data_IF_630773011117
#
_entry.id   IF_630773011117
#
_cell.length_a   1.000
_cell.length_b   1.000
_cell.length_c   1.000
_cell.angle_alpha   90.00
_cell.angle_beta   90.00
_cell.angle_gamma   90.00
#
_symmetry.space_group_name_H-M   'P 1'
#
loop_
_entity.id
_entity.type
_entity.pdbx_description
1 polymer ?
#
# COMPACT_ATOMS: atom_id res chain seq x y z
N UNK A 1 35.75 16.25 14.83
CA UNK A 1 36.38 15.16 15.69
C UNK A 1 35.08 14.47 16.14
N UNK A 2 34.41 13.38 16.30
CA UNK A 2 35.32 12.47 15.56
C UNK A 2 33.95 11.72 15.30
N UNK A 3 34.44 10.58 14.23
CA UNK A 3 34.26 9.51 13.13
C UNK A 3 32.52 9.04 13.18
N UNK A 4 32.62 9.67 12.06
CA UNK A 4 31.32 8.52 11.24
C UNK A 4 31.69 7.51 10.80
N UNK A 5 31.38 6.51 10.38
CA UNK A 5 32.18 5.06 9.90
C UNK A 5 31.31 5.42 8.56
N UNK A 6 32.31 5.43 7.38
CA UNK A 6 32.13 5.02 6.40
C UNK A 6 31.19 3.88 6.00
N UNK A 7 30.10 4.15 5.23
CA UNK A 7 29.05 2.94 4.78
C UNK A 7 30.52 1.80 4.07
N UNK A 8 30.04 0.48 4.82
CA UNK A 8 30.62 -0.05 3.56
C UNK A 8 29.50 -1.01 2.28
N UNK A 9 30.60 -0.56 1.34
CA UNK A 9 29.44 -1.10 -0.02
C UNK A 9 29.59 -2.50 -0.04
N UNK A 10 27.89 -3.08 0.03
CA UNK A 10 28.08 -4.54 -0.08
C UNK A 10 27.62 -4.26 -1.63
N UNK A 11 28.57 -4.27 -2.71
CA UNK A 11 28.60 -4.93 -4.28
C UNK A 11 27.71 -6.19 -4.28
N UNK A 12 26.50 -6.35 -4.37
CA UNK A 12 25.79 -7.48 -4.72
C UNK A 12 26.54 -7.38 -6.40
N UNK A 13 27.20 -8.62 -6.51
CA UNK A 13 27.75 -9.25 -7.91
C UNK A 13 26.78 -9.68 -8.40
N UNK A 14 26.08 -9.29 -9.43
CA UNK A 14 25.42 -9.25 -10.66
C UNK A 14 25.48 -10.72 -11.26
N UNK A 15 24.38 -11.34 -11.19
CA UNK A 15 24.35 -12.79 -11.85
C UNK A 15 23.29 -12.52 -12.96
N UNK A 16 23.60 -12.55 -14.08
CA UNK A 16 22.92 -12.33 -15.69
C UNK A 16 21.07 -12.91 -15.35
N UNK A 17 20.90 -12.07 -14.92
CA UNK A 17 19.39 -13.11 -14.60
C UNK A 17 18.18 -12.08 -15.57
N UNK A 18 17.04 -12.14 -16.09
CA UNK A 18 16.22 -11.06 -16.91
C UNK A 18 15.99 -10.21 -15.80
N UNK A 19 15.66 -9.07 -16.12
CA UNK A 19 15.40 -7.90 -15.35
C UNK A 19 14.67 -8.03 -14.63
N UNK A 20 14.04 -8.41 -13.49
CA UNK A 20 13.23 -7.67 -12.12
C UNK A 20 14.12 -7.36 -10.84
N UNK A 21 15.01 -6.88 -10.93
CA UNK A 21 15.62 -6.46 -9.91
C UNK A 21 15.57 -4.44 -9.93
N UNK A 22 15.39 -4.46 -8.29
CA UNK A 22 14.70 -3.06 -8.90
C UNK A 22 15.42 -1.85 -9.19
N UNK A 23 14.86 -1.09 -10.15
CA UNK A 23 15.68 -0.25 -11.20
C UNK A 23 16.70 0.78 -10.63
N UNK A 24 17.28 1.15 -9.36
CA UNK A 24 17.65 2.29 -8.87
C UNK A 24 19.61 1.36 -9.64
N UNK A 25 19.88 2.47 -10.80
CA UNK A 25 21.20 2.29 -11.23
C UNK A 25 21.99 3.10 -9.75
N UNK A 26 22.81 3.03 -9.38
CA UNK A 26 23.65 3.51 -8.64
C UNK A 26 24.35 4.42 -9.25
N UNK A 27 23.99 5.64 -8.24
CA UNK A 27 24.81 7.01 -8.21
C UNK A 27 26.14 7.19 -9.31
N UNK A 28 26.49 7.96 -9.83
CA UNK A 28 27.46 7.94 -10.54
C UNK A 28 28.66 8.74 -9.32
N UNK A 29 29.97 7.86 -9.34
CA UNK A 29 31.27 7.70 -8.42
C UNK A 29 31.44 9.06 -8.27
N UNK A 30 31.48 9.40 -6.63
CA UNK A 30 32.37 10.85 -6.63
C UNK A 30 34.10 9.92 -6.74
N UNK A 31 35.16 10.90 -7.18
CA UNK A 31 36.28 10.76 -7.84
C UNK A 31 37.17 10.17 -6.41
N UNK A 32 38.32 9.65 -6.95
CA UNK A 32 39.52 8.35 -6.14
C UNK A 32 40.02 10.17 -5.00
N UNK A 33 39.58 9.39 -3.71
CA UNK A 33 40.84 9.93 -2.51
C UNK A 33 41.84 8.56 -2.71
N UNK A 34 42.96 8.97 -3.67
CA UNK A 34 44.08 8.33 -3.32
C UNK A 34 45.06 8.83 -2.50
N UNK A 35 45.09 7.57 -1.45
CA UNK A 35 46.33 8.27 -0.55
C UNK A 35 45.84 7.58 1.17
N UNK A 36 46.96 6.71 1.41
CA UNK A 36 46.96 5.93 2.67
C UNK A 36 46.03 5.20 3.42
N UNK A 37 46.81 3.69 2.55
CA UNK A 37 46.11 2.59 3.50
C UNK A 37 46.52 1.55 2.90
N UNK A 38 48.15 1.01 2.26
CA UNK A 38 48.12 -0.24 1.53
C UNK A 38 47.90 -1.68 2.08
N UNK A 39 46.77 -2.46 2.12
CA UNK A 39 46.73 -3.48 2.71
C UNK A 39 47.47 -4.50 1.71
N UNK A 40 48.03 -5.42 2.48
CA UNK A 40 48.42 -6.76 1.85
C UNK A 40 47.46 -7.43 0.82
N UNK A 41 48.44 -7.63 -0.48
CA UNK A 41 47.71 -8.27 -1.40
C UNK A 41 47.43 -9.41 -1.71
N UNK A 42 45.39 -9.66 -1.30
CA UNK A 42 45.25 -11.29 -0.73
C UNK A 42 45.65 -11.65 -2.37
N UNK A 43 45.94 -13.08 -2.13
CA UNK A 43 45.50 -13.80 -3.67
C UNK A 43 44.98 -13.32 -4.45
N UNK A 44 44.49 -13.43 -5.21
CA UNK A 44 43.06 -13.85 -6.34
C UNK A 44 42.62 -15.23 -6.33
N UNK A 45 43.41 -16.21 -5.26
CA UNK A 45 42.54 -17.51 -5.09
C UNK A 45 42.07 -17.81 -4.13
N UNK A 46 42.04 -16.75 -3.16
CA UNK A 46 41.59 -16.79 -1.56
C UNK A 46 40.24 -15.80 -1.63
N UNK A 47 39.15 -17.07 -1.89
CA UNK A 47 37.41 -16.12 -1.61
C UNK A 47 37.34 -14.85 -0.86
N UNK A 48 37.45 -13.67 -1.25
CA UNK A 48 37.59 -12.28 -0.72
C UNK A 48 36.56 -12.39 0.19
N UNK A 49 34.99 -13.00 0.40
CA UNK A 49 33.78 -13.50 0.82
C UNK A 49 33.76 -14.73 0.83
N UNK A 50 33.28 -15.62 1.84
CA UNK A 50 32.95 -16.65 2.29
C UNK A 50 31.98 -16.51 2.87
N UNK A 51 30.14 -16.47 2.47
CA UNK A 51 28.83 -16.61 2.94
C UNK A 51 28.12 -17.96 4.14
N UNK A 52 28.79 -17.49 5.25
CA UNK A 52 27.99 -19.13 5.85
C UNK A 52 26.34 -19.30 5.89
N UNK A 53 26.02 -19.76 4.74
CA UNK A 53 24.25 -20.27 4.88
C UNK A 53 23.57 -20.98 5.77
N UNK A 54 24.66 -21.95 6.43
CA UNK A 54 24.35 -23.63 6.23
C UNK A 54 23.23 -23.87 7.22
N UNK A 55 22.55 -22.72 8.28
CA UNK A 55 21.16 -22.81 8.74
C UNK A 55 19.96 -22.18 8.34
N UNK A 56 19.96 -20.73 7.70
CA UNK A 56 18.87 -20.11 7.26
C UNK A 56 18.79 -20.49 5.66
N UNK A 57 19.23 -21.52 5.36
CA UNK A 57 19.12 -21.80 3.80
C UNK A 57 18.09 -23.17 3.63
N UNK A 58 18.51 -24.22 5.27
CA UNK A 58 17.44 -25.37 5.68
C UNK A 58 16.26 -24.80 5.85
N UNK A 59 16.38 -23.60 6.76
CA UNK A 59 14.74 -23.44 7.32
C UNK A 59 13.88 -22.74 6.32
N UNK A 60 14.27 -22.11 5.15
CA UNK A 60 13.96 -21.63 3.72
C UNK A 60 13.57 -22.57 3.37
N UNK A 61 14.05 -23.94 3.24
CA UNK A 61 13.75 -24.77 1.98
C UNK A 61 12.82 -25.82 2.70
N UNK A 62 12.74 -25.67 3.87
CA UNK A 62 11.68 -26.68 4.60
C UNK A 62 10.49 -26.11 4.68
N UNK A 63 10.55 -24.65 4.69
CA UNK A 63 9.32 -23.83 4.57
C UNK A 63 8.99 -23.62 3.09
N UNK A 64 9.46 -23.34 2.02
CA UNK A 64 9.69 -23.63 0.62
C UNK A 64 8.67 -24.90 0.02
N UNK A 65 9.47 -25.95 0.71
CA UNK A 65 8.92 -26.90 0.93
C UNK A 65 7.28 -27.51 1.09
N UNK A 66 7.11 -26.51 2.58
CA UNK A 66 5.78 -26.98 2.91
C UNK A 66 5.04 -26.23 2.19
N UNK A 67 5.10 -25.36 1.50
CA UNK A 67 4.38 -24.03 0.43
C UNK A 67 3.73 -25.04 -0.90
N UNK A 68 4.99 -25.64 -1.82
CA UNK A 68 4.61 -26.64 -2.51
C UNK A 68 3.86 -27.80 -2.07
N UNK A 69 3.98 -28.79 -1.05
CA UNK A 69 2.87 -29.72 -0.26
C UNK A 69 1.20 -28.87 -0.01
N UNK A 70 1.38 -27.90 0.99
CA UNK A 70 0.10 -27.84 1.34
C UNK A 70 -0.80 -26.28 1.09
N UNK A 71 0.23 -25.73 -0.26
CA UNK A 71 -0.46 -24.86 -0.82
C UNK A 71 -0.70 -25.04 -2.27
N UNK A 72 -0.84 -23.81 -2.74
CA UNK A 72 -1.23 -23.80 -4.49
C UNK A 72 -0.12 -23.87 -5.49
N UNK A 73 1.14 -24.07 -4.85
CA UNK A 73 2.29 -24.29 -5.81
C UNK A 73 2.69 -25.34 -6.38
N UNK A 74 2.86 -25.25 -8.09
CA UNK A 74 3.35 -26.52 -8.43
C UNK A 74 4.50 -26.74 -8.59
N UNK A 75 4.59 -28.10 -8.54
CA UNK A 75 6.25 -28.04 -9.12
C UNK A 75 6.89 -27.99 -10.91
N UNK A 76 5.61 -28.25 -11.42
CA UNK A 76 5.65 -27.62 -12.99
C UNK A 76 6.30 -26.39 -13.29
N UNK A 77 5.46 -25.35 -12.48
CA UNK A 77 5.79 -24.21 -12.54
C UNK A 77 7.16 -23.67 -12.53
N UNK A 78 8.37 -24.33 -11.97
CA UNK A 78 9.54 -24.21 -11.82
C UNK A 78 10.34 -24.74 -12.55
N UNK A 79 11.52 -24.27 -13.28
CA UNK A 79 12.46 -24.58 -14.15
C UNK A 79 14.04 -24.33 -13.63
N UNK A 80 14.77 -25.33 -13.35
CA UNK A 80 16.46 -25.25 -13.34
C UNK A 80 16.44 -23.96 -12.29
N UNK A 81 15.82 -24.43 -11.05
CA UNK A 81 16.17 -23.35 -9.92
C UNK A 81 17.69 -23.64 -9.20
N UNK A 82 17.81 -22.20 -8.96
CA UNK A 82 19.14 -22.16 -8.39
C UNK A 82 19.35 -22.43 -6.61
N UNK A 83 18.33 -22.54 -6.02
CA UNK A 83 17.78 -22.53 -5.56
C UNK A 83 16.41 -22.17 -4.41
N UNK A 84 16.11 -22.92 -3.11
CA UNK A 84 14.87 -22.95 -2.34
C UNK A 84 13.94 -21.66 -2.52
N UNK A 85 14.84 -21.04 -2.65
CA UNK A 85 13.86 -19.28 -2.76
C UNK A 85 13.33 -19.26 -4.29
N UNK A 86 14.47 -19.52 -5.50
CA UNK A 86 14.47 -19.23 -6.77
C UNK A 86 13.13 -20.15 -7.19
N UNK A 87 13.45 -21.29 -6.54
CA UNK A 87 12.06 -22.49 -6.97
C UNK A 87 11.05 -21.62 -6.33
N UNK A 88 10.76 -21.11 -5.25
CA UNK A 88 9.42 -20.62 -4.58
C UNK A 88 9.18 -18.97 -5.31
N UNK A 89 10.16 -18.25 -6.17
CA UNK A 89 9.81 -17.03 -6.69
C UNK A 89 9.06 -17.34 -7.89
N UNK A 90 9.65 -18.33 -9.18
CA UNK A 90 9.21 -19.08 -10.22
C UNK A 90 7.83 -19.49 -9.87
N UNK A 91 7.24 -20.31 -8.82
CA UNK A 91 6.26 -20.99 -8.42
C UNK A 91 4.99 -19.77 -7.75
N UNK A 92 5.48 -19.12 -7.33
CA UNK A 92 4.82 -18.13 -6.43
C UNK A 92 4.08 -17.00 -7.87
N UNK A 93 5.32 -16.85 -8.44
CA UNK A 93 5.24 -15.58 -9.93
C UNK A 93 3.41 -16.20 -10.80
N UNK A 94 3.94 -17.57 -11.14
CA UNK A 94 3.26 -18.26 -11.83
C UNK A 94 1.62 -18.33 -11.06
N UNK A 95 1.93 -19.13 -10.11
CA UNK A 95 0.20 -18.87 -9.03
C UNK A 95 -0.03 -17.48 -9.06
N UNK A 96 0.52 -16.27 -9.25
CA UNK A 96 -0.12 -14.99 -9.40
C UNK A 96 -0.50 -14.51 -10.63
N UNK A 97 -0.08 -15.26 -11.77
CA UNK A 97 -0.27 -15.16 -13.18
C UNK A 97 -1.62 -15.94 -13.30
N UNK A 98 -1.99 -17.38 -12.58
CA UNK A 98 -3.22 -17.54 -12.80
C UNK A 98 -4.04 -16.98 -12.07
N UNK A 99 -4.00 -16.36 -10.82
CA UNK A 99 -5.30 -15.43 -10.08
C UNK A 99 -5.33 -14.21 -10.77
N UNK A 100 -4.53 -13.88 -11.80
CA UNK A 100 -4.54 -12.66 -12.47
C UNK A 100 -4.69 -11.26 -11.56
N UNK A 101 -2.85 -10.76 -11.46
CA UNK A 101 -3.22 -9.92 -10.94
C UNK A 101 -2.34 -8.80 -11.15
N UNK A 102 -2.82 -8.46 -12.72
CA UNK A 102 -2.26 -7.83 -13.64
C UNK A 102 -2.87 -6.39 -13.32
N UNK A 103 -2.60 -5.38 -13.30
CA UNK A 103 -3.42 -3.87 -13.06
C UNK A 103 -3.14 -2.49 -13.88
N UNK A 104 -3.95 -1.90 -14.05
CA UNK A 104 -3.65 -0.93 -14.96
C UNK A 104 -3.69 0.72 -14.09
N UNK A 105 -4.36 0.55 -12.79
CA UNK A 105 -4.48 1.74 -12.22
C UNK A 105 -4.13 1.92 -10.92
N UNK A 106 -3.94 0.13 -10.71
CA UNK A 106 -3.78 0.21 -9.20
C UNK A 106 -1.95 0.29 -9.09
N UNK A 107 -1.63 0.63 -8.59
CA UNK A 107 0.26 0.89 -8.81
C UNK A 107 0.79 -0.47 -7.57
N UNK A 108 1.34 -2.08 -8.36
CA UNK A 108 1.72 -2.32 -6.73
C UNK A 108 2.86 -3.37 -7.57
N UNK A 109 4.07 -4.09 -7.12
CA UNK A 109 4.40 -4.92 -7.37
C UNK A 109 4.74 -6.18 -6.63
N UNK A 110 3.95 -7.26 -6.40
CA UNK A 110 4.33 -8.43 -5.35
C UNK A 110 5.83 -8.65 -5.40
N UNK A 111 6.71 -8.50 -4.23
CA UNK A 111 7.83 -8.91 -4.26
C UNK A 111 7.93 -9.82 -2.69
N UNK A 112 9.37 -11.16 -3.15
CA UNK A 112 9.38 -12.03 -1.88
C UNK A 112 10.70 -11.31 -1.41
N UNK A 113 10.56 -11.53 -0.12
CA UNK A 113 11.83 -11.06 0.26
C UNK A 113 12.05 -12.47 1.26
N UNK A 114 13.61 -11.93 1.92
CA UNK A 114 14.23 -13.11 2.70
C UNK A 114 13.89 -12.33 4.61
N UNK A 115 14.01 -12.74 5.16
CA UNK A 115 14.28 -12.35 6.80
C UNK A 115 15.32 -10.91 6.85
N UNK A 116 16.16 -11.21 6.28
CA UNK A 116 17.45 -10.58 6.73
C UNK A 116 17.33 -9.52 5.86
N UNK A 117 16.69 -9.40 4.76
CA UNK A 117 15.72 -8.51 3.87
C UNK A 117 15.03 -7.44 4.65
N UNK A 118 14.03 -7.90 5.07
CA UNK A 118 12.95 -7.12 6.16
C UNK A 118 13.70 -6.55 7.29
N UNK A 119 14.39 -7.25 8.07
CA UNK A 119 15.11 -6.85 9.03
C UNK A 119 15.86 -5.43 8.80
N UNK A 120 16.70 -5.44 7.75
CA UNK A 120 17.80 -4.31 7.39
C UNK A 120 16.69 -3.05 6.94
N UNK A 121 15.51 -3.39 6.54
CA UNK A 121 14.17 -2.33 6.20
C UNK A 121 13.52 -1.47 7.70
N UNK A 122 13.47 -2.51 8.34
CA UNK A 122 12.66 -1.98 9.47
C UNK A 122 13.43 -2.43 11.06
N UNK A 123 14.99 -2.27 11.08
CA UNK A 123 15.95 -2.14 11.68
C UNK A 123 15.78 -0.94 12.77
N UNK A 124 15.30 0.05 11.81
CA UNK A 124 15.78 1.83 12.30
C UNK A 124 14.34 2.20 12.87
N UNK A 125 13.09 1.05 13.36
CA UNK A 125 11.67 1.19 13.20
C UNK A 125 11.73 0.25 14.77
N UNK A 126 12.18 -0.54 14.06
CA UNK A 126 11.52 -1.70 15.57
C UNK A 126 12.88 -1.29 16.64
N UNK A 127 11.74 -0.51 17.74
CA UNK A 127 13.00 -0.62 19.08
C UNK A 127 13.02 -2.03 19.93
N UNK A 128 14.47 -2.84 18.58
CA UNK A 128 15.19 -4.23 19.26
C UNK A 128 13.74 -4.91 18.88
N UNK A 129 12.69 -5.54 18.77
CA UNK A 129 11.88 -6.34 18.80
C UNK A 129 11.79 -6.95 17.52
N UNK A 130 13.18 -7.59 17.07
CA UNK A 130 13.01 -8.50 16.08
C UNK A 130 12.47 -10.07 16.59
N UNK A 131 11.69 -10.26 17.62
CA UNK A 131 10.59 -11.05 17.65
C UNK A 131 9.39 -11.91 17.27
N UNK A 132 9.17 -9.98 16.28
CA UNK A 132 7.87 -10.32 15.43
C UNK A 132 7.86 -11.01 14.32
N UNK A 133 9.83 -10.97 13.83
CA UNK A 133 10.08 -11.58 12.44
C UNK A 133 10.23 -13.07 12.42
N UNK A 134 9.20 -13.82 12.87
CA UNK A 134 9.33 -15.26 12.79
C UNK A 134 9.13 -16.37 11.62
N UNK A 135 8.76 -15.38 10.10
CA UNK A 135 9.33 -16.41 8.80
C UNK A 135 10.41 -16.02 8.37
N UNK A 136 11.20 -17.50 7.91
CA UNK A 136 12.12 -16.92 7.03
C UNK A 136 11.46 -16.26 5.59
N UNK A 137 10.11 -16.05 4.91
CA UNK A 137 9.79 -16.10 4.01
C UNK A 137 8.91 -14.34 4.06
N UNK A 138 9.06 -13.15 3.40
CA UNK A 138 7.83 -12.65 3.74
C UNK A 138 7.49 -12.11 2.46
N UNK A 139 6.06 -11.89 1.78
CA UNK A 139 5.36 -11.26 1.00
C UNK A 139 5.67 -9.45 0.90
N UNK A 140 6.28 -8.58 0.14
CA UNK A 140 5.75 -7.26 0.14
C UNK A 140 5.08 -6.50 -0.71
N UNK A 141 4.40 -5.70 -0.76
CA UNK A 141 3.28 -4.95 -1.89
C UNK A 141 4.63 -3.77 -2.18
N UNK A 142 5.47 -3.28 -3.24
CA UNK A 142 6.62 -2.45 -3.43
C UNK A 142 5.57 -1.37 -4.33
N UNK A 143 5.18 -0.40 -3.93
CA UNK A 143 4.89 0.47 -4.85
C UNK A 143 6.08 2.06 -5.10
N UNK A 144 6.24 2.33 -6.45
CA UNK A 144 7.18 2.74 -6.86
C UNK A 144 6.73 4.08 -7.17
N UNK A 145 5.23 4.21 -7.56
CA UNK A 145 4.44 5.46 -8.07
C UNK A 145 3.26 5.46 -7.41
N UNK A 146 2.39 6.47 -7.35
CA UNK A 146 1.09 6.60 -6.76
C UNK A 146 0.19 7.42 -8.13
N UNK A 147 -1.21 6.91 -8.79
CA UNK A 147 -1.80 7.51 -9.55
C UNK A 147 -2.83 8.28 -8.44
N UNK A 148 -3.15 9.41 -9.61
CA UNK A 148 -3.99 10.54 -8.42
C UNK A 148 -5.44 10.24 -9.41
N UNK A 149 -6.28 10.04 -8.86
CA UNK A 149 -7.53 9.96 -9.72
C UNK A 149 -8.79 10.86 -9.21
N UNK A 150 -8.79 11.88 -9.76
CA UNK A 150 -10.10 12.91 -9.38
C UNK A 150 -11.60 12.01 -9.55
N UNK A 151 -12.68 12.32 -8.61
CA UNK A 151 -13.80 12.22 -8.74
C UNK A 151 -14.62 13.46 -9.24
N UNK A 152 -14.33 14.86 -9.97
CA UNK A 152 -15.02 15.57 -9.87
C UNK A 152 -15.78 15.64 -11.22
N UNK A 153 -15.38 14.73 -11.89
CA UNK A 153 -16.95 14.64 -13.35
C UNK A 153 -17.74 13.36 -13.12
N UNK A 154 -17.47 12.68 -12.20
CA UNK A 154 -17.97 11.55 -11.66
C UNK A 154 -19.11 11.92 -10.46
N UNK A 155 -18.48 12.70 -9.41
CA UNK A 155 -19.50 13.03 -8.45
C UNK A 155 -20.97 14.27 -9.06
N UNK A 156 -21.11 14.85 -10.05
CA UNK A 156 -22.28 15.36 -10.29
C UNK A 156 -23.53 14.32 -11.08
N UNK A 157 -22.53 13.27 -11.90
CA UNK A 157 -23.12 12.80 -12.57
C UNK A 157 -23.41 11.59 -11.32
N UNK A 158 -22.75 11.26 -10.44
CA UNK A 158 -23.41 10.21 -9.35
C UNK A 158 -24.44 10.70 -8.92
N UNK A 159 -24.54 12.06 -8.22
CA UNK A 159 -25.76 13.10 -7.79
C UNK A 159 -27.15 12.63 -8.16
N UNK A 160 -26.73 12.80 -9.76
CA UNK A 160 -28.22 12.82 -10.93
C UNK A 160 -28.36 11.14 -10.52
N UNK A 161 -28.28 10.43 -10.17
CA UNK A 161 -28.80 9.01 -10.20
C UNK A 161 -29.02 8.69 -8.82
N UNK A 162 -28.12 8.77 -7.85
CA UNK A 162 -28.27 8.30 -6.72
C UNK A 162 -27.56 9.53 -6.03
N UNK A 163 -28.12 9.95 -4.68
CA UNK A 163 -27.56 10.97 -3.94
C UNK A 163 -26.40 9.90 -2.70
N UNK A 164 -26.23 8.62 -2.38
CA UNK A 164 -25.44 7.91 -1.95
C UNK A 164 -24.25 7.06 -2.82
N UNK A 165 -24.52 7.52 -3.90
CA UNK A 165 -23.57 6.58 -5.10
C UNK A 165 -22.07 7.02 -4.42
N UNK A 166 -21.60 8.15 -4.67
CA UNK A 166 -20.51 9.29 -4.35
C UNK A 166 -19.90 8.34 -2.92
N UNK A 167 -20.46 8.43 -1.91
CA UNK A 167 -20.24 8.42 -0.72
C UNK A 167 -20.29 6.42 -0.58
N UNK A 168 -20.84 5.93 -1.26
CA UNK A 168 -20.83 4.34 -1.53
C UNK A 168 -19.55 3.84 -2.26
N UNK A 169 -18.59 4.64 -3.31
CA UNK A 169 -17.59 4.95 -3.95
C UNK A 169 -16.12 4.68 -2.87
N UNK A 170 -16.21 6.04 -1.63
CA UNK A 170 -15.22 6.24 -1.13
C UNK A 170 -15.31 5.14 -0.07
N UNK A 171 -16.27 5.03 0.50
CA UNK A 171 -16.81 4.19 1.40
C UNK A 171 -16.00 2.39 1.55
N UNK A 172 -16.74 2.24 0.01
CA UNK A 172 -15.85 0.99 -0.22
C UNK A 172 -14.55 0.76 -0.46
N UNK A 173 -14.18 1.49 -1.13
CA UNK A 173 -12.72 2.16 -1.37
C UNK A 173 -11.80 1.91 0.13
N UNK A 174 -12.35 2.86 0.54
CA UNK A 174 -11.96 2.79 2.44
C UNK A 174 -12.01 0.76 3.06
N UNK A 175 -13.01 0.91 3.20
CA UNK A 175 -13.23 -0.76 3.60
C UNK A 175 -11.95 -1.48 2.80
N UNK A 176 -11.92 -0.97 1.63
CA UNK A 176 -10.86 -2.36 0.40
C UNK A 176 -9.51 -2.04 1.73
N UNK A 177 -8.99 -0.66 1.04
CA UNK A 177 -7.61 -0.18 1.93
C UNK A 177 -7.54 -1.09 3.07
N UNK A 178 -8.15 -1.24 3.97
CA UNK A 178 -8.24 -2.21 5.37
C UNK A 178 -8.28 -3.03 5.18
N UNK A 179 -8.05 -4.09 3.96
CA UNK A 179 -8.07 -5.10 3.73
C UNK A 179 -7.26 -5.54 3.19
N UNK A 180 -6.34 -4.78 1.63
CA UNK A 180 -5.72 -5.27 1.10
C UNK A 180 -4.50 -4.27 1.38
N UNK A 181 -4.08 -2.88 0.84
CA UNK A 181 -3.17 -2.02 1.53
C UNK A 181 -3.51 -0.64 1.22
N UNK A 182 -2.48 -0.24 1.52
CA UNK A 182 -3.14 1.54 1.60
C UNK A 182 -3.60 2.54 -0.34
N UNK A 183 -5.13 2.36 0.59
CA UNK A 183 -5.35 3.45 -0.68
C UNK A 183 -5.98 4.86 0.05
N UNK A 184 -5.11 5.61 -0.69
CA UNK A 184 -5.91 6.82 -0.02
C UNK A 184 -7.01 7.69 -0.73
N UNK A 185 -7.53 8.12 0.14
CA UNK A 185 -8.97 8.30 -0.44
C UNK A 185 -9.37 9.87 0.67
N UNK A 186 -10.35 10.71 0.38
CA UNK A 186 -10.48 11.59 0.94
C UNK A 186 -10.86 11.73 2.47
N UNK A 187 -11.18 10.40 3.15
CA UNK A 187 -10.88 10.54 5.01
C UNK A 187 -9.26 10.63 5.38
N UNK A 188 -8.40 10.00 4.03
CA UNK A 188 -6.75 9.64 4.52
C UNK A 188 -6.41 11.59 4.77
N UNK A 189 -6.75 12.18 4.10
CA UNK A 189 -6.34 13.62 3.94
C UNK A 189 -6.90 14.48 5.06
N UNK A 190 -8.20 14.16 5.00
CA UNK A 190 -9.09 14.65 6.22
C UNK A 190 -8.12 14.55 7.64
N UNK A 191 -7.93 12.92 7.82
CA UNK A 191 -7.16 12.52 9.13
C UNK A 191 -5.67 13.32 8.83
N UNK A 192 -4.96 13.51 7.86
CA UNK A 192 -3.54 14.07 8.02
C UNK A 192 -3.78 15.29 7.97
N UNK A 193 -4.24 16.47 7.42
CA UNK A 193 -4.67 17.71 7.88
C UNK A 193 -4.96 17.77 9.77
N UNK A 194 -6.16 16.91 9.64
CA UNK A 194 -6.26 17.06 11.21
C UNK A 194 -5.27 16.78 12.52
N UNK A 195 -4.00 15.61 11.78
CA UNK A 195 -3.06 15.36 13.00
C UNK A 195 -2.25 16.45 12.85
N UNK A 196 -1.86 17.59 11.49
CA UNK A 196 -0.85 18.23 12.01
C UNK A 196 -1.35 19.72 12.32
N UNK A 197 -2.88 19.98 12.47
CA UNK A 197 -3.58 21.18 12.35
C UNK A 197 -4.92 20.93 13.68
N UNK A 198 -5.12 20.01 14.18
CA UNK A 198 -6.27 19.61 14.65
C UNK A 198 -6.95 18.61 16.01
N UNK A 199 -4.94 18.51 16.49
CA UNK A 199 -4.61 17.23 17.38
C UNK A 199 -5.40 16.10 17.06
N UNK A 200 -5.82 15.55 15.76
CA UNK A 200 -5.57 14.22 15.66
C UNK A 200 -7.32 14.29 15.58
N UNK A 201 -8.06 15.29 15.60
CA UNK A 201 -9.77 15.49 15.63
C UNK A 201 -10.47 15.97 14.15
N UNK A 202 -10.37 14.56 13.25
CA UNK A 202 -11.21 15.02 12.13
C UNK A 202 -12.86 16.16 12.44
N UNK A 203 -13.33 15.62 13.63
CA UNK A 203 -14.77 16.03 13.88
C UNK A 203 -14.81 17.47 14.90
N UNK A 204 -13.01 18.06 15.03
CA UNK A 204 -13.32 19.18 15.33
C UNK A 204 -13.93 20.56 15.09
N UNK A 205 -14.34 21.47 15.95
CA UNK A 205 -15.28 22.86 15.39
C UNK A 205 -14.09 23.91 15.06
N UNK A 206 -14.68 24.92 14.48
CA UNK A 206 -13.72 26.23 14.41
C UNK A 206 -13.54 26.50 15.73
N UNK A 207 -14.05 26.48 16.83
CA UNK A 207 -13.86 26.86 17.84
C UNK A 207 -12.84 25.99 18.41
N UNK A 208 -12.73 24.73 18.37
CA UNK A 208 -12.32 24.11 18.99
C UNK A 208 -10.40 24.24 18.17
N UNK A 209 -10.68 23.97 17.05
CA UNK A 209 -9.56 24.51 16.35
C UNK A 209 -8.99 25.75 15.53
N UNK A 210 -9.25 26.79 16.20
CA UNK A 210 -9.27 28.05 16.75
C UNK A 210 -7.95 28.04 17.48
N UNK A 211 -8.51 27.81 18.63
CA UNK A 211 -7.58 27.51 19.87
C UNK A 211 -6.31 27.06 19.44
N UNK A 212 -5.85 25.98 18.93
CA UNK A 212 -4.47 25.24 18.08
C UNK A 212 -4.31 25.71 17.31
N UNK A 213 -4.66 26.29 16.18
CA UNK A 213 -4.40 27.29 15.62
C UNK A 213 -3.48 28.64 15.90
N UNK A 214 -3.80 28.75 16.59
CA UNK A 214 -3.55 30.08 17.61
C UNK A 214 -2.18 29.69 18.28
N UNK A 215 -1.92 28.94 18.57
CA UNK A 215 -0.79 28.32 19.78
C UNK A 215 0.30 28.07 18.42
N UNK A 216 -0.04 27.34 17.25
CA UNK A 216 0.99 27.37 16.29
C UNK A 216 1.16 28.32 15.13
N UNK A 217 0.55 29.39 15.02
CA UNK A 217 0.76 30.03 14.20
C UNK A 217 0.82 31.80 14.73
N UNK A 218 1.05 31.81 15.83
CA UNK A 218 1.52 33.10 16.58
C UNK A 218 0.48 34.17 15.98
N UNK A 219 -0.96 33.68 16.37
CA UNK A 219 -2.11 35.12 15.64
C UNK A 219 -2.03 35.29 14.00
N UNK A 220 -1.12 34.77 13.29
CA UNK A 220 -1.62 34.87 11.96
C UNK A 220 -3.06 34.54 11.19
N UNK A 221 -3.48 35.64 11.33
CA UNK A 221 -4.96 35.51 10.71
C UNK A 221 -5.30 35.05 9.70
N UNK A 222 -4.47 35.44 8.46
CA UNK A 222 -4.62 34.64 6.80
C UNK A 222 -4.44 33.15 6.97
N UNK A 223 -3.26 32.82 7.93
CA UNK A 223 -2.55 31.62 8.25
C UNK A 223 -3.86 30.46 8.75
N UNK A 224 -4.10 31.07 9.86
CA UNK A 224 -5.40 30.17 10.81
C UNK A 224 -6.83 29.94 10.05
N UNK A 225 -7.21 31.37 9.36
CA UNK A 225 -8.70 31.31 8.46
C UNK A 225 -8.60 30.30 7.51
N UNK A 226 -7.42 29.91 6.67
CA UNK A 226 -7.71 29.38 5.71
C UNK A 226 -7.62 27.45 6.21
N UNK A 227 -7.14 27.24 7.88
CA UNK A 227 -7.25 25.86 8.33
C UNK A 227 -7.86 25.66 8.83
N UNK A 228 -9.27 26.36 9.29
CA UNK A 228 -10.62 26.32 10.06
C UNK A 228 -10.89 24.99 9.57
N UNK A 229 -11.70 24.31 10.22
CA UNK A 229 -12.70 23.02 9.45
C UNK A 229 -14.01 23.62 8.94
N UNK A 230 -14.09 24.33 8.55
CA UNK A 230 -15.33 24.81 8.34
C UNK A 230 -15.03 25.26 6.54
N UNK A 231 -13.75 25.75 6.39
CA UNK A 231 -12.87 26.05 5.30
C UNK A 231 -12.15 24.66 4.41
N UNK A 232 -11.84 23.48 5.15
CA UNK A 232 -10.82 22.65 5.07
C UNK A 232 -11.96 21.30 4.15
N UNK A 233 -13.06 21.34 5.38
CA UNK A 233 -13.75 19.97 5.15
C UNK A 233 -14.67 19.75 4.02
N UNK A 234 -15.21 21.16 3.09
CA UNK A 234 -15.85 21.23 1.70
C UNK A 234 -14.93 21.16 0.67
N UNK A 235 -13.50 21.14 0.83
CA UNK A 235 -12.52 21.20 0.46
C UNK A 235 -12.21 19.76 0.31
N UNK A 236 -11.99 19.23 1.06
CA UNK A 236 -10.81 17.80 1.28
C UNK A 236 -12.33 16.43 1.26
N UNK A 237 -13.17 16.74 2.11
CA UNK A 237 -14.02 15.61 2.37
C UNK A 237 -15.47 16.31 2.78
N UNK A 238 -16.40 16.94 1.98
CA UNK A 238 -17.39 17.50 2.46
C UNK A 238 -18.53 16.37 3.36
N UNK A 239 -18.89 17.39 4.55
CA UNK A 239 -19.97 16.28 5.00
C UNK A 239 -20.92 15.66 4.53
N UNK A 240 -21.65 16.36 3.59
CA UNK A 240 -22.76 16.08 2.67
C UNK A 240 -22.18 14.81 2.22
N UNK A 241 -20.87 14.42 1.69
CA UNK A 241 -20.11 12.99 1.41
C UNK A 241 -20.20 12.10 2.35
N UNK A 242 -19.20 12.47 3.53
CA UNK A 242 -18.71 12.11 4.36
C UNK A 242 -20.08 11.29 5.58
N UNK A 243 -21.05 12.40 5.60
CA UNK A 243 -22.07 11.74 6.53
C UNK A 243 -23.76 12.67 5.84
N UNK A 244 -23.91 11.40 4.48
CA UNK A 244 -24.96 11.37 3.83
C UNK A 244 -26.31 12.05 4.56
N UNK A 245 -27.44 13.13 4.05
CA UNK A 245 -28.55 13.13 5.03
C UNK A 245 -29.29 11.36 4.83
N UNK A 246 -30.36 10.93 5.27
CA UNK A 246 -30.80 10.03 5.47
C UNK A 246 -31.99 9.74 4.17
N UNK A 247 -31.46 8.91 3.50
CA UNK A 247 -32.17 8.58 2.21
C UNK A 247 -33.71 8.49 2.80
N UNK A 248 -35.23 9.35 1.85
CA UNK A 248 -36.39 9.06 2.06
C UNK A 248 -36.58 7.84 1.76
N UNK A 249 -37.50 6.75 2.85
CA UNK A 249 -37.53 5.46 2.77
C UNK A 249 -36.53 4.42 2.98
N UNK A 250 -35.49 5.03 3.38
CA UNK A 250 -34.77 4.00 3.93
C UNK A 250 -35.32 3.39 5.99
N UNK A 251 -34.77 2.91 6.54
CA UNK A 251 -35.22 2.28 7.52
C UNK A 251 -34.13 3.47 8.40
N UNK A 252 -32.74 2.88 8.51
CA UNK A 252 -31.17 3.73 8.88
C UNK A 252 -30.86 4.74 7.56
N UNK A 253 -29.99 5.32 8.70
CA UNK A 253 -29.24 6.40 7.84
C UNK A 253 -27.90 5.53 7.83
N UNK A 254 -27.42 5.23 6.53
CA UNK A 254 -26.15 4.59 5.89
C UNK A 254 -25.67 5.46 5.02
N UNK A 255 -24.21 5.54 4.97
CA UNK A 255 -23.17 5.83 3.95
C UNK A 255 -23.15 5.31 2.52
N UNK A 256 -23.80 3.88 2.69
CA UNK A 256 -23.67 3.53 1.40
C UNK A 256 -25.15 2.27 0.98
N UNK A 257 -24.74 2.35 -0.44
CA UNK A 257 -25.58 1.84 -1.35
C UNK A 257 -25.75 0.13 -0.75
N UNK A 258 -26.65 -0.86 -0.78
CA UNK A 258 -26.75 -1.76 -0.51
C UNK A 258 -26.58 -2.93 -1.90
N UNK A 259 -26.28 -4.26 -1.80
CA UNK A 259 -25.60 -4.89 -3.19
C UNK A 259 -27.30 -4.76 -4.05
N UNK A 260 -28.63 -4.69 -3.38
CA UNK A 260 -29.57 -4.56 -4.21
C UNK A 260 -30.33 -3.23 -5.04
N UNK A 261 -30.03 -2.51 -4.23
CA UNK A 261 -29.69 -0.81 -4.71
C UNK A 261 -28.89 -0.73 -5.68
N UNK A 262 -27.61 -1.02 -5.68
CA UNK A 262 -26.65 -0.82 -6.82
C UNK A 262 -27.11 -2.33 -8.19
N UNK A 263 -27.75 -3.08 -7.50
CA UNK A 263 -28.49 -4.53 -9.12
C UNK A 263 -29.31 -3.48 -9.30
N UNK A 264 -30.14 -2.50 -8.73
CA UNK A 264 -31.28 -1.75 -9.43
C UNK A 264 -31.02 -0.76 -10.19
N UNK A 265 -29.59 -0.28 -9.65
CA UNK A 265 -29.34 1.42 -10.46
C UNK A 265 -28.68 0.38 -11.33
N UNK A 266 -27.83 -0.48 -11.17
CA UNK A 266 -27.08 -1.16 -12.81
C UNK A 266 -27.92 -1.06 -13.54
N UNK A 267 -29.70 -1.73 -13.08
CA UNK A 267 -30.32 -1.85 -14.83
C UNK A 267 -30.75 -0.96 -15.12
N UNK A 268 -30.94 0.20 -14.41
CA UNK A 268 -31.57 1.52 -14.75
C UNK A 268 -30.53 2.46 -15.52
N UNK A 269 -29.33 2.41 -15.04
CA UNK A 269 -28.10 2.78 -15.44
C UNK A 269 -27.60 2.33 -16.53
N UNK A 270 -27.30 2.93 -17.71
CA UNK A 270 -26.53 2.09 -18.75
C UNK A 270 -24.88 2.74 -18.82
N UNK A 271 -24.32 2.08 -19.56
CA UNK A 271 -22.16 2.40 -20.00
C UNK A 271 -21.70 2.45 -18.47
N UNK A 272 -20.58 3.10 -18.76
CA UNK A 272 -19.71 3.22 -17.24
C UNK A 272 -20.29 3.50 -16.09
N UNK A 273 -21.57 3.99 -16.21
CA UNK A 273 -22.33 4.24 -14.62
C UNK A 273 -22.73 2.76 -13.77
N UNK A 274 -23.32 1.56 -15.17
CA UNK A 274 -23.72 0.64 -15.12
C UNK A 274 -22.33 -0.61 -14.39
N UNK A 275 -21.47 -0.24 -14.63
CA UNK A 275 -19.99 -0.80 -14.41
C UNK A 275 -19.77 -0.30 -13.21
N UNK A 276 -19.53 0.95 -12.85
CA UNK A 276 -19.19 1.39 -11.75
C UNK A 276 -20.24 0.63 -10.77
N UNK A 277 -21.55 0.74 -11.40
CA UNK A 277 -22.64 0.01 -9.82
C UNK A 277 -22.15 -1.60 -9.68
N UNK A 278 -21.43 -2.20 -10.85
CA UNK A 278 -21.17 -3.31 -10.67
C UNK A 278 -19.86 -4.12 -10.32
N UNK A 279 -19.29 -3.17 -10.13
CA UNK A 279 -17.44 -2.97 -9.80
C UNK A 279 -18.04 -3.00 -7.75
N UNK A 280 -18.87 -1.74 -7.77
CA UNK A 280 -19.36 -1.65 -5.86
C UNK A 280 -19.96 -3.00 -5.76
N UNK A 281 -20.98 -3.51 -6.38
CA UNK A 281 -21.72 -4.88 -6.08
C UNK A 281 -21.17 -5.45 -5.64
N UNK A 282 -20.02 -5.97 -6.91
CA UNK A 282 -18.68 -7.50 -6.63
C UNK A 282 -17.68 -6.81 -5.32
N UNK A 283 -17.12 -5.73 -5.12
CA UNK A 283 -16.49 -5.25 -3.57
C UNK A 283 -17.16 -5.40 -2.87
N UNK A 284 -18.49 -4.92 -2.46
CA UNK A 284 -18.81 -5.35 -1.20
C UNK A 284 -19.48 -6.81 -0.90
N UNK A 285 -19.11 -7.66 -1.95
CA UNK A 285 -19.32 -9.12 -2.35
C UNK A 285 -18.16 -9.63 -1.52
N UNK A 286 -17.31 -9.21 -1.87
CA UNK A 286 -15.88 -9.70 -1.79
C UNK A 286 -15.24 -8.94 -0.05
N UNK A 287 -15.83 -8.28 0.23
CA UNK A 287 -15.64 -7.58 1.74
C UNK A 287 -16.60 -8.58 2.44
N UNK A 288 -17.85 -8.63 2.04
CA UNK A 288 -18.59 -9.59 2.81
C UNK A 288 -17.92 -11.03 3.31
N UNK A 289 -17.20 -11.57 2.01
CA UNK A 289 -16.93 -12.61 2.52
C UNK A 289 -15.41 -12.82 3.10
N UNK A 290 -14.54 -11.56 3.03
CA UNK A 290 -13.60 -11.51 3.52
C UNK A 290 -13.99 -11.17 5.22
N UNK A 291 -14.96 -10.48 5.69
CA UNK A 291 -15.55 -10.11 6.66
C UNK A 291 -14.35 -9.37 7.39
N UNK A 292 -13.75 -9.41 8.44
CA UNK A 292 -12.89 -8.69 9.44
C UNK A 292 -11.07 -8.99 9.04
N UNK A 293 -10.48 -9.98 8.18
CA UNK A 293 -9.51 -10.36 8.04
C UNK A 293 -8.92 -9.59 7.29
N UNK A 294 -7.49 -9.42 7.80
CA UNK A 294 -6.30 -8.30 6.91
C UNK A 294 -5.44 -9.41 5.56
N UNK A 295 -6.36 -9.06 4.30
CA UNK A 295 -6.08 -10.33 3.22
C UNK A 295 -4.44 -9.81 2.74
N UNK A 296 -4.07 -8.64 2.69
CA UNK A 296 -3.37 -8.52 2.24
C UNK A 296 -2.25 -7.51 3.13
N UNK A 297 -2.26 -7.41 4.58
CA UNK A 297 -2.29 -6.60 5.55
C UNK A 297 -2.15 -6.76 6.97
N UNK A 298 -1.83 -7.91 7.54
CA UNK A 298 -1.70 -8.84 8.70
C UNK A 298 -0.24 -8.60 9.20
N UNK A 299 0.86 -8.20 8.44
CA UNK A 299 1.68 -7.75 8.33
C UNK A 299 2.57 -6.63 9.29
N UNK A 300 4.24 -6.47 9.33
CA UNK A 300 4.54 -5.62 9.60
C UNK A 300 4.58 -4.58 8.54
N UNK A 301 4.31 -3.30 9.17
CA UNK A 301 3.77 -1.89 9.13
C UNK A 301 4.79 -1.64 7.86
N UNK A 302 4.97 -1.34 6.25
CA UNK A 302 5.81 -0.62 5.71
C UNK A 302 6.42 0.86 5.95
N UNK A 303 5.52 1.60 6.77
CA UNK A 303 4.80 3.25 6.60
C UNK A 303 5.32 3.45 5.01
N UNK A 304 4.69 3.01 4.58
CA UNK A 304 4.71 3.66 2.67
C UNK A 304 4.96 4.82 2.12
N UNK A 305 5.72 5.35 1.58
CA UNK A 305 5.58 6.70 0.62
C UNK A 305 4.41 6.63 -0.03
N UNK A 306 4.54 6.06 -0.93
CA UNK A 306 3.74 6.03 -2.04
C UNK A 306 2.00 5.09 -1.84
N UNK A 307 1.56 5.28 -2.38
CA UNK A 307 -0.41 3.95 -2.12
C UNK A 307 -0.41 3.64 -3.63
N UNK A 308 -1.12 2.57 -3.01
CA UNK A 308 -1.91 1.81 -4.30
C UNK A 308 -2.19 2.52 -5.02
N UNK A 309 -3.53 3.74 -5.08
CA UNK A 309 -3.84 4.37 -5.57
C UNK A 309 -4.48 5.85 -4.48
N UNK A 310 -4.50 7.16 -4.84
CA UNK A 310 -5.12 8.04 -4.89
C UNK A 310 -6.31 8.18 -5.24
N UNK A 311 -7.14 8.84 -4.25
CA UNK A 311 -8.63 9.32 -4.97
C UNK A 311 -9.33 10.29 -3.94
N UNK A 312 -9.54 11.57 -4.76
CA UNK A 312 -9.93 13.01 -4.06
C UNK A 312 -11.40 13.31 -5.08
N UNK A 313 -12.04 13.83 -4.49
CA UNK A 313 -13.39 14.35 -4.95
C UNK A 313 -13.14 15.38 -5.84
N UNK A 314 -12.29 15.99 -5.18
CA UNK A 314 -11.81 17.37 -6.80
C UNK A 314 -10.14 17.68 -6.74
N UNK A 315 -9.11 17.95 -7.35
CA UNK A 315 -8.33 18.65 -7.07
C UNK A 315 -8.28 19.55 -6.70
N UNK A 316 -7.32 20.50 -5.47
CA UNK A 316 -7.32 21.60 -5.36
C UNK A 316 -6.18 21.66 -4.43
N UNK A 317 -5.73 23.00 -4.54
CA UNK A 317 -4.04 23.71 -3.82
C UNK A 317 -4.06 22.68 -2.67
N UNK A 318 -5.25 22.39 -1.45
CA UNK A 318 -4.78 21.67 -0.28
C UNK A 318 -4.41 20.59 -0.11
N UNK A 319 -5.06 19.73 -1.41
CA UNK A 319 -4.74 18.38 -1.65
C UNK A 319 -3.07 18.34 -1.95
N UNK A 320 -3.16 19.23 -2.93
CA UNK A 320 -1.32 19.47 -3.28
C UNK A 320 -0.37 19.58 -2.37
N UNK A 321 -0.36 20.31 -1.44
CA UNK A 321 0.04 20.78 -0.38
C UNK A 321 0.27 19.72 0.45
N UNK A 322 -1.07 19.04 1.21
CA UNK A 322 -0.83 17.61 2.05
C UNK A 322 0.20 17.01 0.84
N UNK A 323 -0.09 15.91 -0.39
CA UNK A 323 1.05 15.23 -0.49
C UNK A 323 2.31 15.92 -0.83
N UNK A 324 2.64 16.57 -1.21
CA UNK A 324 3.99 17.27 -1.04
C UNK A 324 5.16 17.77 0.30
N UNK A 325 4.09 17.89 1.31
CA UNK A 325 4.18 17.83 2.77
C UNK A 325 4.23 16.63 2.85
N UNK A 326 3.93 15.13 2.97
CA UNK A 326 3.47 14.19 2.92
C UNK A 326 5.08 13.23 2.14
N UNK A 327 5.39 13.65 1.06
CA UNK A 327 6.53 13.15 0.55
C UNK A 327 8.07 13.83 0.78
N UNK A 328 7.75 15.28 1.19
CA UNK A 328 8.74 15.86 1.68
C UNK A 328 9.11 15.23 3.36
N UNK A 329 8.17 15.41 4.35
CA UNK A 329 8.67 14.44 5.19
C UNK A 329 9.00 13.35 5.36
N UNK A 330 8.72 12.31 4.21
CA UNK A 330 9.07 10.86 3.91
C UNK A 330 10.55 11.00 3.65
N UNK A 331 10.52 11.95 2.65
CA UNK A 331 12.50 11.88 1.66
C UNK A 331 13.12 12.36 3.03
N UNK A 332 12.82 13.23 4.14
CA UNK A 332 13.45 13.29 5.22
C UNK A 332 14.00 12.71 6.04
N UNK A 333 12.63 11.82 6.61
CA UNK A 333 12.63 11.19 8.15
C UNK A 333 13.37 9.91 7.74
N UNK A 334 13.96 9.42 6.73
CA UNK A 334 14.74 8.45 6.61
C UNK A 334 13.77 6.76 6.95
N UNK A 335 12.73 7.20 7.82
CA UNK A 335 11.64 5.64 8.06
C UNK A 335 10.23 5.40 7.20
N UNK A 336 10.55 6.02 6.34
CA UNK A 336 9.76 5.24 5.04
C UNK A 336 9.84 4.54 4.19
N UNK A 337 8.92 3.23 3.63
CA UNK A 337 9.32 2.28 3.09
C UNK A 337 8.74 2.75 1.55
N UNK A 338 8.94 1.80 0.24
CA UNK A 338 8.51 1.70 -1.04
C UNK A 338 7.52 0.96 -0.52
N UNK A 339 6.83 -0.13 0.60
CA UNK A 339 6.38 -1.37 0.66
C UNK A 339 5.27 -0.61 1.57
N UNK A 340 4.06 -1.71 1.08
CA UNK A 340 2.67 -1.56 2.27
C UNK A 340 2.67 -2.01 3.29
N UNK A 341 3.07 -3.10 3.43
CA UNK A 341 3.50 -3.97 4.53
C UNK A 341 4.48 -5.28 4.09
N UNK A 342 4.94 -5.65 5.12
CA UNK A 342 6.06 -7.06 5.05
C UNK A 342 4.67 -8.24 5.76
N UNK A 343 4.64 -8.91 4.72
CA UNK A 343 3.14 -10.20 5.06
C UNK A 343 4.03 -11.50 5.38
N UNK A 344 4.22 -12.10 6.32
CA UNK A 344 4.61 -13.84 6.45
C UNK A 344 4.03 -14.32 5.78
N UNK A 345 5.23 -15.39 5.34
CA UNK A 345 4.28 -16.68 5.07
C UNK A 345 4.53 -17.98 5.89
N UNK A 346 3.46 -17.98 6.25
CA UNK A 346 3.07 -19.19 7.27
C UNK A 346 3.85 -20.64 7.26
N UNK A 347 4.50 -21.09 8.44
CA UNK A 347 5.40 -21.66 8.40
C UNK A 347 4.77 -23.25 9.05
N UNK A 348 3.31 -23.26 9.00
CA UNK A 348 2.35 -23.98 9.28
C UNK A 348 1.47 -24.35 8.47
N UNK A 349 1.74 -26.03 7.77
CA UNK A 349 0.64 -26.47 7.07
C UNK A 349 -1.03 -26.27 7.00
N UNK A 350 -1.13 -26.53 8.49
CA UNK A 350 -3.34 -25.78 8.65
C UNK A 350 -3.21 -24.63 8.14
N UNK A 351 -2.44 -23.34 7.71
CA UNK A 351 -2.25 -22.18 7.64
C UNK A 351 -2.03 -21.92 6.53
N UNK A 352 -1.32 -22.43 5.91
CA UNK A 352 -0.56 -22.04 4.45
C UNK A 352 -1.56 -22.32 3.30
N UNK A 353 -2.72 -23.02 3.46
CA UNK A 353 -3.80 -23.36 2.23
C UNK A 353 -5.26 -22.12 2.65
N UNK A 354 -5.09 -21.69 3.78
CA UNK A 354 -5.74 -20.72 4.34
C UNK A 354 -5.53 -18.96 4.08
N UNK A 355 -3.40 -19.06 4.04
CA UNK A 355 -3.08 -17.83 3.47
C UNK A 355 -3.49 -17.36 2.06
N UNK A 356 -2.80 -18.67 0.92
CA UNK A 356 -3.08 -18.65 -0.23
C UNK A 356 -5.13 -18.58 -0.27
N UNK A 357 -5.79 -18.48 0.05
CA UNK A 357 -7.11 -18.40 -0.15
C UNK A 357 -7.28 -16.59 0.33
N UNK A 358 -7.16 -15.82 1.30
CA UNK A 358 -6.95 -14.98 1.67
C UNK A 358 -6.21 -13.92 0.81
N UNK A 359 -4.71 -14.32 0.40
CA UNK A 359 -3.92 -13.11 -0.74
C UNK A 359 -4.42 -13.69 -2.34
N UNK A 360 -5.18 -14.48 -2.50
CA UNK A 360 -6.23 -14.54 -3.64
C UNK A 360 -7.25 -13.62 -3.68
N UNK A 361 -8.38 -13.59 -2.74
CA UNK A 361 -9.18 -13.02 -2.59
C UNK A 361 -8.98 -11.59 -2.34
N UNK A 362 -7.89 -11.16 -1.51
CA UNK A 362 -6.99 -9.57 -1.71
C UNK A 362 -6.69 -9.19 -2.93
N UNK A 363 -5.86 -10.03 -3.87
CA UNK A 363 -5.79 -9.36 -5.36
C UNK A 363 -6.88 -9.55 -6.09
N UNK A 364 -8.00 -10.50 -5.98
CA UNK A 364 -8.73 -10.42 -6.76
C UNK A 364 -9.98 -8.81 -6.21
N UNK A 365 -9.92 -8.30 -4.74
CA UNK A 365 -10.19 -6.86 -4.26
C UNK A 365 -9.75 -5.73 -5.17
N UNK A 366 -8.32 -5.86 -5.70
CA UNK A 366 -7.57 -4.82 -5.90
C UNK A 366 -7.41 -4.78 -7.49
N UNK A 367 -8.09 -5.76 -8.02
CA UNK A 367 -8.19 -6.37 -9.76
C UNK A 367 -9.96 -5.70 -9.99
N UNK A 368 -10.68 -5.59 -9.11
CA UNK A 368 -12.06 -4.83 -8.46
C UNK A 368 -12.21 -3.52 -8.66
N UNK A 369 -10.96 -2.93 -7.68
CA UNK A 369 -10.75 -1.54 -7.60
C UNK A 369 -9.99 -0.95 -8.74
N UNK A 370 -8.96 -1.82 -9.27
CA UNK A 370 -8.32 -1.38 -10.90
C UNK A 370 -9.69 -0.78 -11.42
N UNK A 371 -10.54 -2.00 -12.46
CA UNK A 371 -11.77 -1.65 -12.80
C UNK A 371 -12.31 -0.50 -12.40
N UNK A 372 -13.19 -0.45 -11.30
CA UNK A 372 -13.40 0.64 -10.78
C UNK A 372 -12.98 2.27 -10.73
N UNK A 373 -11.35 2.48 -10.85
CA UNK A 373 -10.92 3.29 -11.36
C UNK A 373 -10.90 3.95 -12.37
N UNK A 374 -10.71 2.92 -12.97
CA UNK A 374 -10.47 2.89 -14.70
C UNK A 374 -12.48 2.92 -14.91
N UNK A 375 -13.31 2.92 -14.60
CA UNK A 375 -14.86 3.29 -15.20
C UNK A 375 -15.17 4.61 -14.79
N UNK A 376 -14.45 4.86 -13.21
CA UNK A 376 -14.68 6.47 -12.58
C UNK A 376 -14.13 7.28 -13.71
N UNK A 377 -12.95 7.08 -14.00
CA UNK A 377 -11.69 7.72 -15.00
C UNK A 377 -12.12 8.65 -16.35
N UNK A 378 -13.67 7.76 -16.96
CA UNK A 378 -14.13 7.56 -18.03
C UNK A 378 -15.00 9.24 -17.91
N UNK A 379 -15.58 9.31 -17.35
CA UNK A 379 -16.53 10.01 -16.86
C UNK A 379 -16.17 11.74 -16.75
#
# INVERSE_FOLDING_TARGET
MLYGSSGLDSVLADVAGPHWESSRRSAPGSGSADGFLTLPTLSERVPVAGLYRWRTERDLAETVKMHFINGPLRPADVESPSGALDAFKQAFKAWLGRIGTETQNVSYTPVLLEREAVVEMVECRCNDDESSLASPLYLALEMADEGLYTLARFAPAAQQVHPLLLSSVISILDQVSCRTGLIRTPGWFLYQFSRYHWEHNESATDEEALEWLREMYEDDQESIQRRLPSVVRPQIYPDEVRQPPKVKGRRSKSIQLLERELAELQALAGGEMAKVCEELSTLSRLLRTAGKRFLLGDGIDGQPIYSLATVVIDENSLISELLDDHFNYAHQGGEETYFNCFIPFSTSSAAIAQQYRDLALGFRMLNHVDRLLGALNTF
#
